data_IF_536110083995
#
_entry.id   IF_536110083995
#
_cell.length_a   1.000
_cell.length_b   1.000
_cell.length_c   1.000
_cell.angle_alpha   90.00
_cell.angle_beta   90.00
_cell.angle_gamma   90.00
#
_symmetry.space_group_name_H-M   'P 1'
#
loop_
_entity.id
_entity.type
_entity.pdbx_description
1 polymer ?
#
# COMPACT_ATOMS: atom_id res chain seq x y z
N UNK A 1 31.29 -20.94 8.51
CA UNK A 1 29.73 -20.87 8.91
C UNK A 1 29.20 -19.26 8.01
N UNK A 2 28.54 -19.76 7.01
CA UNK A 2 27.66 -18.67 6.78
C UNK A 2 26.60 -18.00 7.23
N UNK A 3 26.55 -16.54 8.27
CA UNK A 3 25.76 -15.96 9.16
C UNK A 3 24.81 -15.69 8.05
N UNK A 4 23.70 -16.70 8.78
CA UNK A 4 22.25 -16.25 8.30
C UNK A 4 21.75 -15.44 7.79
N UNK A 5 21.05 -14.50 7.12
CA UNK A 5 21.01 -12.78 6.59
C UNK A 5 19.86 -12.93 7.87
N UNK A 6 20.03 -12.23 8.67
CA UNK A 6 18.96 -10.94 9.60
C UNK A 6 17.51 -11.17 8.94
N UNK A 7 16.70 -11.08 9.05
CA UNK A 7 15.22 -11.11 9.11
C UNK A 7 15.14 -9.88 7.75
N UNK A 8 14.90 -10.34 6.40
CA UNK A 8 14.74 -9.08 5.99
C UNK A 8 13.80 -7.90 6.31
N UNK A 9 13.97 -6.36 5.91
CA UNK A 9 13.03 -5.46 6.34
C UNK A 9 12.66 -4.65 4.59
N UNK A 10 11.29 -5.40 4.52
CA UNK A 10 10.55 -4.79 3.59
C UNK A 10 9.72 -3.46 3.91
N UNK A 11 9.79 -2.42 2.74
CA UNK A 11 8.66 -1.42 2.46
C UNK A 11 8.39 -1.35 2.18
N UNK A 12 6.90 -1.47 2.24
CA UNK A 12 5.96 -1.12 1.34
C UNK A 12 5.38 -0.06 0.99
N UNK A 13 5.28 0.60 -0.02
CA UNK A 13 5.13 2.26 -0.49
C UNK A 13 4.55 2.61 -1.31
N UNK A 14 2.98 1.59 -1.41
CA UNK A 14 2.12 1.54 -3.01
C UNK A 14 1.27 2.86 -3.19
N UNK A 15 1.34 3.21 -4.59
CA UNK A 15 0.17 4.16 -4.71
C UNK A 15 -1.12 3.44 -4.76
N UNK A 16 -2.40 3.76 -5.12
CA UNK A 16 -3.52 3.51 -5.46
C UNK A 16 -3.41 3.39 -6.79
N UNK A 17 -4.29 1.89 -7.24
CA UNK A 17 -4.50 1.43 -8.72
C UNK A 17 -6.10 2.43 -9.07
N UNK A 18 -5.68 3.46 -9.43
CA UNK A 18 -7.19 4.30 -10.00
C UNK A 18 -7.98 3.27 -10.39
N UNK A 19 -8.87 3.72 -10.06
CA UNK A 19 -10.56 3.18 -10.34
C UNK A 19 -10.84 1.56 -9.63
N UNK A 20 -9.85 1.16 -8.74
CA UNK A 20 -9.41 -0.14 -8.61
C UNK A 20 -9.75 -0.62 -6.75
N UNK A 21 -8.04 0.00 -6.37
CA UNK A 21 -7.69 -0.69 -5.31
C UNK A 21 -7.21 0.80 -4.55
N UNK A 22 -7.69 1.42 -3.49
CA UNK A 22 -6.84 2.36 -2.91
C UNK A 22 -5.14 1.58 -2.30
N UNK A 23 -4.58 2.86 -2.28
CA UNK A 23 -3.00 2.47 -1.62
C UNK A 23 -3.05 0.83 -0.38
N UNK A 24 -3.79 1.47 0.08
CA UNK A 24 -3.94 0.75 1.56
C UNK A 24 -4.69 -0.42 1.47
N UNK A 25 -5.42 -0.94 0.51
CA UNK A 25 -5.57 -2.05 -0.18
C UNK A 25 -4.42 -2.79 -1.02
N UNK A 26 -3.71 -2.02 -2.05
CA UNK A 26 -2.53 -2.68 -2.68
C UNK A 26 -1.72 -2.81 -1.81
N UNK A 27 -0.87 -2.21 -0.15
CA UNK A 27 -0.28 -2.57 0.58
C UNK A 27 -0.46 -3.97 1.22
N UNK A 28 -1.74 -4.24 2.12
CA UNK A 28 -2.13 -5.69 2.32
C UNK A 28 -1.55 -6.30 0.74
N UNK A 29 -2.42 -6.39 0.26
CA UNK A 29 -2.35 -7.41 -0.57
C UNK A 29 -0.78 -7.77 -0.95
N UNK A 30 -0.28 -7.33 -1.15
CA UNK A 30 1.66 -7.09 -1.14
C UNK A 30 2.03 -7.55 0.22
N UNK A 31 1.94 -7.14 1.28
CA UNK A 31 2.57 -7.20 2.77
C UNK A 31 1.89 -8.73 2.99
N UNK A 32 0.40 -9.38 2.48
CA UNK A 32 -0.09 -10.74 2.09
C UNK A 32 0.72 -11.51 1.44
N UNK A 33 1.32 -11.69 0.65
CA UNK A 33 2.00 -11.80 -0.46
C UNK A 33 3.70 -12.41 -0.31
N UNK A 34 4.05 -11.43 0.36
CA UNK A 34 5.72 -11.84 1.25
C UNK A 34 5.54 -12.21 2.57
N UNK A 35 4.50 -12.16 3.28
CA UNK A 35 4.78 -13.18 4.53
C UNK A 35 4.31 -14.35 4.01
N UNK A 36 3.65 -14.79 2.99
CA UNK A 36 3.27 -16.38 2.21
C UNK A 36 4.89 -16.66 1.91
N UNK A 37 5.43 -15.80 1.05
CA UNK A 37 6.60 -16.46 0.37
C UNK A 37 7.85 -16.12 1.48
N UNK A 38 8.05 -15.53 2.04
CA UNK A 38 9.09 -15.46 3.25
C UNK A 38 8.38 -14.75 4.60
N UNK A 39 7.99 -15.59 5.54
CA UNK A 39 7.18 -15.38 6.58
C UNK A 39 8.55 -14.50 7.74
N UNK A 40 9.33 -15.06 7.48
CA UNK A 40 10.21 -14.30 8.45
C UNK A 40 10.75 -12.70 7.77
N UNK A 41 10.18 -12.36 7.29
CA UNK A 41 10.70 -11.09 6.81
C UNK A 41 9.65 -9.90 7.72
N UNK A 42 10.25 -8.86 7.77
CA UNK A 42 9.32 -7.90 8.75
C UNK A 42 9.31 -7.04 7.72
N UNK A 43 7.66 -6.67 7.48
CA UNK A 43 6.86 -6.22 6.79
C UNK A 43 6.50 -4.44 7.43
N UNK A 44 6.46 -3.43 6.41
CA UNK A 44 6.35 -1.77 6.90
C UNK A 44 5.62 -1.57 5.58
N UNK A 45 4.25 -1.61 5.98
CA UNK A 45 3.55 -0.40 5.42
C UNK A 45 3.27 0.36 5.12
N UNK A 46 3.33 1.69 4.42
CA UNK A 46 3.54 2.78 3.86
C UNK A 46 3.03 3.54 2.56
N UNK A 47 1.36 3.05 2.51
CA UNK A 47 0.57 3.45 1.30
C UNK A 47 0.68 5.10 1.10
N UNK A 48 1.15 5.22 -0.15
CA UNK A 48 1.32 7.03 -0.66
C UNK A 48 -0.36 7.27 -0.90
N UNK A 49 -0.79 8.33 -0.43
CA UNK A 49 -1.95 9.23 -0.95
C UNK A 49 -1.28 10.19 -1.88
N UNK A 50 -1.15 10.13 -3.33
CA UNK A 50 -1.28 11.64 -4.43
C UNK A 50 -2.12 11.80 -4.69
N UNK A 51 -2.91 12.41 -3.50
CA UNK A 51 -4.01 13.79 -3.52
C UNK A 51 -5.48 13.35 -4.35
N UNK A 52 -4.99 12.24 -5.22
CA UNK A 52 -6.51 12.18 -6.38
C UNK A 52 -7.24 11.00 -5.94
N UNK A 53 -8.28 11.48 -6.56
CA UNK A 53 -9.83 10.66 -6.24
C UNK A 53 -10.29 10.66 -4.87
N UNK A 54 -10.05 11.24 -3.89
CA UNK A 54 -11.41 12.25 -3.16
C UNK A 54 -11.63 13.64 -3.32
N UNK A 55 -10.87 14.52 -4.19
CA UNK A 55 -11.75 15.81 -5.22
C UNK A 55 -12.99 15.52 -6.20
N UNK A 56 -12.77 14.40 -7.01
CA UNK A 56 -14.48 14.13 -7.38
C UNK A 56 -15.40 14.25 -6.57
N UNK A 57 -15.78 13.50 -5.34
CA UNK A 57 -17.00 13.50 -4.81
C UNK A 57 -16.77 14.54 -4.22
N UNK A 58 -15.73 15.19 -3.95
CA UNK A 58 -15.39 16.81 -2.66
C UNK A 58 -16.25 17.88 -4.07
N UNK A 59 -15.84 17.32 -5.59
CA UNK A 59 -16.70 18.74 -6.24
C UNK A 59 -18.09 18.38 -6.59
N UNK A 60 -18.77 17.21 -6.31
CA UNK A 60 -20.52 16.57 -6.62
C UNK A 60 -21.18 17.38 -4.76
N UNK A 61 -20.55 17.49 -3.97
CA UNK A 61 -20.82 17.74 -2.82
C UNK A 61 -21.19 19.57 -2.73
N UNK A 62 -20.40 20.31 -3.47
CA UNK A 62 -20.32 21.58 -3.89
C UNK A 62 -21.33 22.63 -4.94
N UNK A 63 -22.15 22.61 -4.27
CA UNK A 63 -23.48 22.93 -5.05
C UNK A 63 -22.85 23.83 -6.10
N UNK A 64 -24.24 23.69 -6.58
CA UNK A 64 -24.46 24.97 -8.31
C UNK A 64 -25.60 24.46 -9.05
N UNK A 65 -26.98 24.76 -8.82
CA UNK A 65 -27.92 25.30 -9.44
C UNK A 65 -28.19 25.48 -10.58
#
# INVERSE_FOLDING_TARGET
>A
MPQHPSAPVVVIAPDSFKGSLSAEQVADAIATGIRRARPDAVVRCCPMADGGEGTLDAMLAGGGT
#
